data_IF_078975632637
#
_entry.id   IF_078975632637
#
_cell.length_a   1.000
_cell.length_b   1.000
_cell.length_c   1.000
_cell.angle_alpha   90.00
_cell.angle_beta   90.00
_cell.angle_gamma   90.00
#
_symmetry.space_group_name_H-M   'P 1'
#
loop_
_entity.id
_entity.type
_entity.pdbx_description
1 polymer ?
#
# COMPACT_ATOMS: atom_id res chain seq x y z
N UNK A 1 -42.92 -6.87 42.19
CA UNK A 1 -42.47 -7.14 41.06
C UNK A 1 -42.85 -6.37 39.92
N UNK A 2 -41.76 -5.31 39.12
CA UNK A 2 -42.45 -4.46 38.45
C UNK A 2 -41.22 -4.31 37.13
N UNK A 3 -41.55 -4.32 36.48
CA UNK A 3 -41.09 -4.49 35.05
C UNK A 3 -40.35 -3.68 34.54
N UNK A 4 -39.47 -3.24 34.45
CA UNK A 4 -38.33 -2.48 33.86
C UNK A 4 -38.34 -1.82 32.18
N UNK A 5 -39.05 -1.14 31.58
CA UNK A 5 -39.13 -0.74 30.40
C UNK A 5 -37.99 -0.09 30.16
N UNK A 6 -37.33 -0.30 28.78
CA UNK A 6 -35.85 0.73 28.19
C UNK A 6 -36.13 1.84 28.25
N UNK A 7 -34.82 2.68 28.12
CA UNK A 7 -34.93 4.11 27.66
C UNK A 7 -33.42 3.87 27.08
N UNK A 8 -33.41 3.57 25.72
CA UNK A 8 -31.86 4.46 24.97
C UNK A 8 -32.20 5.73 24.98
N UNK A 9 -31.03 6.57 25.25
CA UNK A 9 -30.46 7.99 24.88
C UNK A 9 -30.35 7.95 23.29
N UNK A 10 -31.51 8.57 22.47
CA UNK A 10 -31.05 9.17 21.02
C UNK A 10 -30.30 9.91 21.15
N UNK A 11 -30.15 9.72 19.82
CA UNK A 11 -28.26 10.17 18.99
C UNK A 11 -28.67 12.38 19.36
N UNK A 12 -27.67 12.45 19.63
CA UNK A 12 -27.38 14.21 18.48
C UNK A 12 -26.61 14.04 17.19
N UNK A 13 -26.94 13.94 16.44
CA UNK A 13 -27.15 14.31 15.28
C UNK A 13 -26.38 15.39 14.37
N UNK A 14 -25.48 15.52 14.78
CA UNK A 14 -24.90 16.49 13.87
C UNK A 14 -24.13 16.06 12.43
N UNK A 15 -24.52 16.57 11.43
CA UNK A 15 -24.61 16.11 9.89
C UNK A 15 -23.57 17.18 9.26
N UNK A 16 -22.20 16.04 9.60
CA UNK A 16 -21.23 16.63 8.70
C UNK A 16 -21.11 15.42 7.69
N UNK A 17 -20.92 15.92 6.63
CA UNK A 17 -21.12 14.85 5.37
C UNK A 17 -19.47 14.43 5.03
N UNK A 18 -18.50 14.33 6.21
CA UNK A 18 -17.34 13.28 6.28
C UNK A 18 -17.66 12.08 6.66
N UNK A 19 -18.75 11.68 7.81
CA UNK A 19 -18.97 10.57 8.78
C UNK A 19 -19.18 9.30 7.81
N UNK A 20 -19.94 9.05 6.88
CA UNK A 20 -20.58 7.76 6.10
C UNK A 20 -19.57 7.23 5.62
N UNK A 21 -17.83 7.67 5.29
CA UNK A 21 -16.92 6.78 4.93
C UNK A 21 -15.83 6.14 5.74
N UNK A 22 -15.74 7.25 7.27
CA UNK A 22 -15.10 6.73 8.30
C UNK A 22 -15.59 5.41 9.10
N UNK A 23 -17.08 5.43 8.84
CA UNK A 23 -17.49 4.44 9.32
C UNK A 23 -17.06 3.00 8.96
N UNK A 24 -16.78 2.53 7.73
CA UNK A 24 -16.19 1.30 7.49
C UNK A 24 -14.77 1.30 7.69
N UNK A 25 -14.27 1.82 7.99
CA UNK A 25 -12.98 1.69 8.66
C UNK A 25 -12.69 1.08 10.22
N UNK A 26 -12.23 -0.27 10.19
CA UNK A 26 -12.51 -0.56 11.89
C UNK A 26 -11.65 -0.03 12.54
N UNK A 27 -12.39 0.75 13.95
CA UNK A 27 -11.02 1.10 15.04
C UNK A 27 -10.80 0.13 15.91
N UNK A 28 -9.57 0.38 16.25
CA UNK A 28 -9.45 -0.67 16.93
C UNK A 28 -8.90 -0.15 18.67
N UNK A 29 -9.23 -1.11 19.53
CA UNK A 29 -9.49 -0.42 20.90
C UNK A 29 -7.69 0.49 21.41
N UNK A 30 -6.37 -0.30 20.79
CA UNK A 30 -5.61 0.29 21.03
C UNK A 30 -4.65 1.40 19.85
N UNK A 31 -6.17 2.09 19.21
CA UNK A 31 -5.67 3.08 18.71
C UNK A 31 -6.09 4.60 19.91
N UNK A 32 -7.21 3.93 20.37
CA UNK A 32 -7.58 5.32 22.10
C UNK A 32 -6.29 4.91 23.21
N UNK A 33 -5.74 4.24 22.77
CA UNK A 33 -4.92 4.07 23.89
C UNK A 33 -3.99 5.58 23.87
N UNK A 34 -2.98 5.94 24.90
CA UNK A 34 -2.18 7.10 25.48
C UNK A 34 -0.79 6.57 25.33
N UNK A 35 0.40 6.65 25.00
CA UNK A 35 1.62 6.22 25.17
C UNK A 35 1.70 4.76 26.31
N UNK A 36 1.28 5.78 27.41
CA UNK A 36 1.44 5.10 28.74
C UNK A 36 0.62 3.41 28.71
N UNK A 37 -0.62 3.87 28.34
CA UNK A 37 -1.94 2.83 28.62
C UNK A 37 -1.39 1.37 27.32
N UNK A 38 -1.21 2.12 26.37
CA UNK A 38 -0.24 1.64 25.24
C UNK A 38 1.02 0.32 25.87
N UNK A 39 1.50 1.20 26.82
CA UNK A 39 3.08 0.15 26.91
C UNK A 39 2.51 -1.12 28.26
N UNK A 40 1.50 -0.16 28.80
CA UNK A 40 0.60 -1.61 29.73
C UNK A 40 -0.05 -2.41 29.07
N UNK A 41 -0.85 -2.18 28.07
CA UNK A 41 -1.29 -3.05 27.55
C UNK A 41 0.06 -4.07 26.43
N UNK A 42 0.00 -3.67 26.30
CA UNK A 42 1.85 -4.31 24.73
C UNK A 42 2.33 -5.49 25.63
N UNK A 43 2.80 -5.44 26.80
CA UNK A 43 4.08 -6.01 27.46
C UNK A 43 3.22 -6.89 28.15
N UNK A 44 1.85 -6.82 28.82
CA UNK A 44 1.14 -7.87 29.56
C UNK A 44 0.29 -8.72 28.47
N UNK A 45 -0.02 -8.15 27.51
CA UNK A 45 -0.97 -9.17 26.39
C UNK A 45 0.14 -9.73 25.55
N UNK A 46 1.26 -9.60 25.36
CA UNK A 46 2.54 -9.94 24.96
C UNK A 46 3.03 -11.18 25.42
N UNK A 47 3.36 -11.11 26.81
CA UNK A 47 3.70 -12.04 27.41
C UNK A 47 2.35 -13.42 27.75
N UNK A 48 1.06 -12.53 28.03
CA UNK A 48 0.00 -13.53 28.54
C UNK A 48 -0.42 -14.61 26.75
N UNK A 49 -0.07 -14.10 25.70
CA UNK A 49 -0.50 -14.54 23.90
C UNK A 49 0.81 -15.53 24.16
N UNK A 50 2.17 -15.05 24.36
CA UNK A 50 3.50 -15.23 23.92
C UNK A 50 3.30 -14.63 22.13
N UNK A 51 4.69 -14.80 21.58
CA UNK A 51 5.55 -14.14 20.47
C UNK A 51 4.51 -14.24 19.39
N UNK A 52 4.34 -15.55 18.62
CA UNK A 52 4.05 -15.71 17.50
C UNK A 52 1.90 -15.32 17.65
N UNK A 53 1.58 -15.82 18.58
CA UNK A 53 -0.21 -14.92 18.38
C UNK A 53 -0.08 -13.56 18.78
N UNK A 54 0.53 -13.37 19.43
CA UNK A 54 0.69 -11.83 19.50
C UNK A 54 1.01 -10.96 18.35
N UNK A 55 2.34 -11.60 17.37
CA UNK A 55 2.33 -10.79 16.37
C UNK A 55 1.12 -11.03 15.15
N UNK A 56 0.33 -12.41 15.07
CA UNK A 56 -0.96 -13.02 14.47
C UNK A 56 -1.44 -12.18 14.63
N UNK A 57 -2.33 -11.39 15.88
CA UNK A 57 -3.02 -10.42 16.36
C UNK A 57 -2.68 -9.44 15.81
N UNK A 58 -2.12 -8.75 16.38
CA UNK A 58 -0.95 -7.41 15.69
C UNK A 58 -1.39 -7.23 13.95
N UNK A 59 -0.84 -8.09 13.42
CA UNK A 59 -0.29 -8.26 11.86
C UNK A 59 -2.03 -8.48 11.54
N UNK A 60 -3.02 -8.83 11.97
CA UNK A 60 -4.58 -9.07 11.65
C UNK A 60 -5.43 -7.67 11.75
N UNK A 61 -4.69 -6.78 12.66
CA UNK A 61 -5.63 -5.92 13.05
C UNK A 61 -4.58 -4.74 12.23
N UNK A 62 -3.80 -4.54 11.76
CA UNK A 62 -2.81 -3.94 10.59
C UNK A 62 -3.41 -4.63 9.37
N UNK A 63 -3.99 -5.42 8.69
CA UNK A 63 -4.09 -5.97 7.58
C UNK A 63 -5.63 -5.48 7.49
N UNK A 64 -6.31 -5.58 8.23
CA UNK A 64 -7.80 -5.07 8.18
C UNK A 64 -7.73 -3.61 7.92
N UNK A 65 -7.18 -3.07 8.69
CA UNK A 65 -7.31 -1.85 8.56
C UNK A 65 -6.72 -1.24 7.30
N UNK A 66 -5.82 -1.78 7.01
CA UNK A 66 -4.96 -1.63 5.48
C UNK A 66 -5.97 -1.66 4.09
N UNK A 67 -6.58 -2.83 4.44
CA UNK A 67 -7.35 -3.41 3.23
C UNK A 67 -8.94 -2.65 3.31
N UNK A 68 -9.51 -2.83 4.08
CA UNK A 68 -10.33 -1.49 4.73
C UNK A 68 -10.19 0.14 4.03
N UNK A 69 -8.58 0.68 4.23
CA UNK A 69 -8.55 2.02 4.13
C UNK A 69 -8.43 1.89 2.74
N UNK A 70 -7.94 0.91 2.27
CA UNK A 70 -7.78 0.64 0.19
C UNK A 70 -9.28 0.78 -0.40
N UNK A 71 -10.14 -0.16 0.28
CA UNK A 71 -11.14 -0.35 -0.20
C UNK A 71 -12.15 1.35 -0.10
N UNK A 72 -12.23 2.00 0.52
CA UNK A 72 -12.54 3.35 0.80
C UNK A 72 -11.93 4.54 -0.08
N UNK A 73 -10.49 4.11 -0.35
CA UNK A 73 -9.85 4.94 -1.14
C UNK A 73 -10.43 4.79 -2.70
N UNK A 74 -10.69 3.17 -2.72
CA UNK A 74 -10.83 2.53 -4.26
C UNK A 74 -12.55 3.40 -4.37
N UNK A 75 -13.12 3.18 -3.58
CA UNK A 75 -14.41 3.66 -4.12
C UNK A 75 -14.41 5.38 -3.91
N UNK A 76 -13.95 6.01 -3.48
CA UNK A 76 -13.21 7.93 -3.36
C UNK A 76 -13.15 7.68 -5.07
N UNK A 77 -11.87 6.94 -5.53
CA UNK A 77 -11.11 7.09 -6.65
C UNK A 77 -12.46 6.75 -7.69
N UNK A 78 -13.18 5.61 -7.71
CA UNK A 78 -14.53 5.62 -8.95
C UNK A 78 -15.71 6.73 -8.67
N UNK A 79 -16.04 6.98 -7.34
CA UNK A 79 -16.55 8.00 -7.37
C UNK A 79 -16.36 9.41 -7.80
N UNK A 80 -14.78 10.08 -8.10
CA UNK A 80 -14.18 11.22 -8.72
C UNK A 80 -13.88 12.06 -7.89
N UNK A 81 -14.09 11.31 -6.07
CA UNK A 81 -13.99 11.99 -4.90
C UNK A 81 -12.86 12.60 -4.37
N UNK A 82 -11.34 11.58 -5.33
CA UNK A 82 -9.91 11.44 -5.25
C UNK A 82 -9.46 12.23 -6.59
N UNK A 83 -9.27 13.17 -6.96
CA UNK A 83 -8.19 13.62 -7.80
C UNK A 83 -6.74 13.71 -7.25
N UNK A 84 -6.18 12.38 -8.34
CA UNK A 84 -4.86 12.39 -8.46
C UNK A 84 -4.29 13.54 -9.21
N UNK A 85 -3.15 13.99 -8.30
CA UNK A 85 -2.11 14.84 -9.23
C UNK A 85 -2.10 14.65 -10.67
N UNK A 86 -2.51 15.63 -12.03
CA UNK A 86 -2.43 14.93 -13.31
C UNK A 86 -1.19 14.15 -12.75
N UNK A 87 -1.51 12.75 -13.46
CA UNK A 87 0.14 12.18 -13.85
C UNK A 87 0.89 13.06 -14.89
N UNK A 88 2.04 13.25 -14.74
CA UNK A 88 2.61 14.16 -15.57
C UNK A 88 2.98 12.71 -17.19
N UNK A 89 2.29 13.13 -18.20
CA UNK A 89 1.84 11.93 -18.56
C UNK A 89 3.95 11.88 -19.51
N UNK A 90 4.76 12.32 -19.14
CA UNK A 90 5.87 12.39 -20.14
C UNK A 90 7.17 11.75 -19.09
N UNK A 91 6.65 10.91 -17.78
CA UNK A 91 7.84 9.85 -17.54
C UNK A 91 7.40 8.85 -17.84
N UNK A 92 8.06 8.63 -19.00
CA UNK A 92 8.18 7.27 -19.63
C UNK A 92 9.13 5.89 -18.51
N UNK A 93 8.73 5.24 -18.85
CA UNK A 93 9.35 4.49 -17.37
C UNK A 93 10.67 4.63 -18.15
N UNK A 94 12.34 3.41 -17.29
CA UNK A 94 13.23 3.58 -17.86
C UNK A 94 13.55 2.19 -18.38
N UNK A 95 12.65 1.43 -18.52
CA UNK A 95 12.47 -0.48 -19.07
C UNK A 95 11.11 -0.50 -19.83
N UNK A 96 11.50 -1.75 -20.96
CA UNK A 96 9.89 -1.74 -21.43
C UNK A 96 9.91 -3.11 -21.12
N UNK A 97 9.13 -3.73 -20.75
CA UNK A 97 8.85 -5.71 -20.21
C UNK A 97 7.71 -6.26 -21.25
N UNK A 98 8.31 -7.34 -21.97
CA UNK A 98 6.96 -8.11 -22.99
C UNK A 98 6.67 -9.24 -22.07
N UNK A 99 5.66 -9.46 -22.90
CA UNK A 99 4.78 -10.39 -22.27
C UNK A 99 5.40 -11.98 -22.27
N UNK A 100 6.34 -11.99 -22.55
CA UNK A 100 7.66 -13.28 -22.64
C UNK A 100 8.70 -13.13 -21.73
N UNK A 101 8.56 -12.54 -20.90
CA UNK A 101 9.75 -12.13 -20.08
C UNK A 101 10.46 -11.08 -20.52
N UNK A 102 10.85 -10.93 -21.13
CA UNK A 102 11.81 -9.89 -22.09
C UNK A 102 12.08 -8.34 -21.34
N UNK A 103 12.86 -7.71 -21.24
CA UNK A 103 12.70 -6.84 -21.01
C UNK A 103 14.09 -5.78 -21.33
N UNK A 104 13.94 -4.49 -21.48
CA UNK A 104 14.79 -4.06 -22.34
C UNK A 104 14.81 -2.50 -21.37
N UNK A 105 16.12 -1.83 -21.24
CA UNK A 105 16.05 -0.74 -21.12
C UNK A 105 16.19 0.50 -22.14
N UNK A 106 15.41 1.61 -21.56
CA UNK A 106 15.06 2.77 -22.35
C UNK A 106 15.80 4.07 -21.80
N UNK A 107 15.85 4.85 -22.67
CA UNK A 107 16.42 6.30 -22.38
C UNK A 107 17.68 6.50 -22.05
N UNK A 108 18.91 7.59 -22.66
CA UNK A 108 20.08 8.04 -22.92
C UNK A 108 20.30 7.43 -21.68
N UNK A 109 20.18 7.56 -20.37
CA UNK A 109 21.31 7.50 -19.37
C UNK A 109 21.25 5.89 -18.97
N UNK A 110 20.74 5.04 -20.44
CA UNK A 110 21.41 3.39 -20.10
C UNK A 110 21.59 3.46 -21.66
N UNK A 111 22.18 4.30 -22.43
CA UNK A 111 22.89 4.30 -23.55
C UNK A 111 22.22 4.11 -24.40
N UNK A 112 20.64 3.95 -24.65
CA UNK A 112 19.57 4.03 -25.58
C UNK A 112 19.50 5.13 -25.96
N UNK A 113 19.87 5.83 -27.84
CA UNK A 113 19.45 6.69 -28.29
C UNK A 113 17.95 6.57 -28.19
N UNK A 114 17.43 7.88 -27.96
CA UNK A 114 16.17 8.70 -28.12
C UNK A 114 15.38 8.07 -29.20
N UNK A 115 15.59 8.49 -30.72
CA UNK A 115 15.09 7.50 -31.34
C UNK A 115 14.60 6.31 -31.57
N UNK A 116 15.51 5.02 -31.07
CA UNK A 116 14.93 4.03 -30.12
C UNK A 116 14.24 4.03 -29.12
N UNK A 117 14.53 5.01 -28.09
CA UNK A 117 13.51 4.91 -27.37
C UNK A 117 11.97 5.28 -27.49
N UNK A 118 12.09 6.09 -27.75
CA UNK A 118 10.65 6.90 -28.74
C UNK A 118 10.26 5.45 -29.75
N UNK A 119 11.10 5.18 -30.49
CA UNK A 119 10.23 3.80 -31.58
C UNK A 119 9.91 2.39 -30.70
N UNK A 120 10.33 2.60 -29.58
CA UNK A 120 10.18 1.43 -28.94
C UNK A 120 9.02 1.71 -28.06
N UNK A 121 8.74 2.98 -27.37
CA UNK A 121 7.50 3.13 -27.14
C UNK A 121 6.33 3.38 -28.02
N UNK A 122 6.48 4.22 -29.18
CA UNK A 122 5.55 3.62 -30.22
C UNK A 122 5.16 2.63 -30.81
N UNK A 123 5.72 1.78 -30.69
CA UNK A 123 5.41 0.25 -31.13
C UNK A 123 4.87 -1.01 -29.75
N UNK A 124 5.71 -0.38 -28.83
CA UNK A 124 5.23 -1.44 -27.48
C UNK A 124 5.08 -1.05 -26.22
N UNK A 125 4.74 0.44 -26.69
CA UNK A 125 4.19 1.14 -25.32
C UNK A 125 2.97 0.07 -24.44
N UNK A 126 2.78 0.17 -23.01
CA UNK A 126 2.39 -0.04 -21.94
C UNK A 126 1.09 -1.39 -22.11
N UNK A 127 0.72 -1.83 -23.35
CA UNK A 127 0.26 -3.17 -24.00
C UNK A 127 0.18 -4.08 -24.83
N UNK A 128 1.68 -3.65 -25.52
CA UNK A 128 1.95 -4.45 -26.69
C UNK A 128 2.33 -6.13 -26.48
N UNK A 129 1.81 -6.78 -27.12
CA UNK A 129 2.49 -8.42 -27.29
C UNK A 129 3.59 -8.21 -28.47
N UNK A 130 4.66 -9.50 -28.59
CA UNK A 130 5.61 -9.71 -28.48
C UNK A 130 5.46 -9.57 -30.19
N UNK A 131 5.39 -8.49 -31.05
CA UNK A 131 5.85 -8.55 -32.33
C UNK A 131 7.85 -9.06 -32.40
N UNK A 132 8.15 -9.24 -33.39
CA UNK A 132 9.19 -9.19 -33.76
C UNK A 132 10.28 -8.02 -33.56
N UNK A 133 10.61 -8.37 -32.77
CA UNK A 133 11.62 -7.11 -31.78
C UNK A 133 12.47 -7.03 -32.64
N UNK A 134 12.93 -5.84 -33.78
CA UNK A 134 14.31 -5.21 -34.17
C UNK A 134 15.19 -5.91 -34.03
N UNK A 135 16.10 -6.38 -34.39
CA UNK A 135 17.98 -6.94 -33.90
C UNK A 135 18.42 -6.14 -33.45
N UNK A 136 18.74 -4.88 -34.04
CA UNK A 136 19.13 -3.76 -33.63
C UNK A 136 18.61 -3.32 -32.27
N UNK A 137 17.66 -3.93 -31.50
CA UNK A 137 17.11 -3.76 -30.04
C UNK A 137 17.76 -4.68 -28.81
N UNK A 138 18.42 -5.51 -30.03
CA UNK A 138 18.88 -6.77 -28.88
C UNK A 138 19.63 -6.22 -27.99
N UNK A 139 20.64 -5.48 -28.28
CA UNK A 139 21.66 -5.13 -27.62
C UNK A 139 20.80 -4.04 -25.87
N UNK A 140 19.73 -3.63 -26.25
CA UNK A 140 19.52 -3.21 -25.24
C UNK A 140 18.82 -4.18 -24.33
N UNK A 141 18.77 -5.13 -24.78
CA UNK A 141 17.34 -6.37 -23.92
C UNK A 141 18.50 -6.48 -22.85
N UNK A 142 18.34 -6.84 -21.13
CA UNK A 142 18.59 -6.68 -20.07
C UNK A 142 18.68 -8.64 -20.05
N UNK A 143 20.07 -8.88 -19.44
CA UNK A 143 20.44 -9.99 -19.53
C UNK A 143 19.48 -10.59 -18.55
N UNK A 144 18.80 -12.05 -18.68
CA UNK A 144 18.12 -12.91 -17.35
C UNK A 144 18.86 -13.08 -16.43
N UNK A 145 19.93 -13.10 -16.80
CA UNK A 145 20.23 -13.67 -15.21
C UNK A 145 20.88 -11.77 -14.42
N UNK A 146 20.99 -10.89 -14.96
CA UNK A 146 20.56 -9.68 -14.29
C UNK A 146 19.31 -9.95 -13.64
N UNK A 147 18.07 -9.94 -14.20
CA UNK A 147 16.90 -9.92 -14.21
C UNK A 147 16.71 -10.69 -12.78
N UNK A 148 17.13 -12.04 -13.09
CA UNK A 148 17.36 -12.79 -11.55
C UNK A 148 18.09 -12.62 -10.30
N UNK A 149 19.16 -11.62 -10.58
CA UNK A 149 19.55 -11.54 -9.40
C UNK A 149 18.96 -10.41 -8.78
N UNK A 150 18.26 -9.09 -9.68
CA UNK A 150 17.81 -8.18 -9.25
C UNK A 150 16.32 -8.44 -8.59
N UNK A 151 15.84 -9.60 -8.88
CA UNK A 151 14.78 -10.11 -8.64
C UNK A 151 14.43 -11.12 -7.21
N UNK A 152 15.91 -11.84 -7.16
CA UNK A 152 16.58 -12.21 -5.33
C UNK A 152 16.84 -11.02 -4.69
N UNK A 153 17.39 -9.98 -4.86
CA UNK A 153 17.85 -8.89 -3.91
C UNK A 153 15.91 -8.35 -3.70
N UNK A 154 15.12 -8.38 -4.75
CA UNK A 154 14.41 -7.70 -4.63
C UNK A 154 13.39 -8.34 -3.36
N UNK A 155 13.36 -9.55 -3.29
CA UNK A 155 12.86 -10.65 -2.21
C UNK A 155 13.36 -10.47 -1.32
N UNK A 156 14.36 -10.96 -1.57
CA UNK A 156 15.45 -10.68 0.01
C UNK A 156 15.40 -9.30 1.07
N UNK A 157 15.08 -8.37 -0.03
CA UNK A 157 15.02 -6.79 0.76
C UNK A 157 13.30 -6.56 1.42
N UNK A 158 12.71 -7.44 0.53
CA UNK A 158 11.36 -7.78 0.97
C UNK A 158 11.13 -8.97 2.55
N UNK A 159 11.63 -9.78 2.42
CA UNK A 159 11.78 -10.63 3.52
C UNK A 159 12.20 -9.59 4.74
N UNK A 160 13.41 -9.25 4.14
CA UNK A 160 14.10 -8.35 5.80
C UNK A 160 12.88 -7.23 5.90
N UNK A 161 12.30 -6.63 5.14
CA UNK A 161 11.42 -5.73 5.49
C UNK A 161 10.34 -6.57 6.66
N UNK A 162 9.82 -7.68 6.25
CA UNK A 162 9.00 -8.32 6.94
C UNK A 162 9.39 -8.80 8.45
N UNK A 163 10.55 -9.06 8.34
CA UNK A 163 11.52 -9.40 9.80
C UNK A 163 11.60 -8.40 10.07
N UNK A 164 11.88 -6.77 10.10
CA UNK A 164 12.01 -5.73 10.89
C UNK A 164 10.59 -5.31 11.10
N UNK A 165 9.52 -5.51 10.18
CA UNK A 165 8.24 -5.23 10.82
C UNK A 165 7.97 -5.50 12.17
N UNK A 166 7.95 -7.35 11.86
CA UNK A 166 7.62 -8.69 13.19
C UNK A 166 8.22 -7.38 14.02
N UNK A 167 9.58 -7.33 13.94
CA UNK A 167 10.78 -6.96 15.71
C UNK A 167 9.96 -5.84 16.02
N UNK A 168 9.59 -4.73 15.10
CA UNK A 168 9.09 -3.55 15.68
C UNK A 168 7.50 -3.95 16.09
N UNK A 169 6.61 -4.76 15.82
CA UNK A 169 5.39 -5.02 16.56
C UNK A 169 5.69 -5.49 17.66
N UNK A 170 6.82 -6.63 17.60
CA UNK A 170 7.05 -7.00 18.92
C UNK A 170 7.86 -6.21 20.18
N UNK A 171 8.48 -5.11 19.74
CA UNK A 171 9.19 -4.64 20.79
C UNK A 171 7.64 -2.93 21.05
N UNK A 172 7.15 -3.28 20.41
CA UNK A 172 5.62 -2.10 20.68
C UNK A 172 5.87 -0.65 19.91
N UNK A 173 6.89 -0.87 18.59
CA UNK A 173 7.57 0.80 18.16
C UNK A 173 6.42 0.40 16.92
N UNK A 174 5.70 -0.56 16.34
CA UNK A 174 4.82 -0.70 15.51
C UNK A 174 3.36 -1.03 15.44
N UNK A 175 2.27 -0.45 15.05
CA UNK A 175 0.83 -1.18 15.43
C UNK A 175 0.20 -0.80 14.36
N UNK A 176 -0.99 -0.62 14.27
CA UNK A 176 -2.04 -0.34 13.82
C UNK A 176 -2.46 1.15 13.80
N UNK A 177 -2.03 2.08 14.99
CA UNK A 177 -1.83 3.26 15.50
C UNK A 177 -0.89 3.90 14.14
N UNK A 178 0.00 3.39 13.66
CA UNK A 178 0.95 3.52 13.26
C UNK A 178 0.43 4.12 11.63
N UNK A 179 -0.39 3.45 11.15
CA UNK A 179 -1.30 3.91 9.86
C UNK A 179 -2.14 4.89 10.14
N UNK A 180 -1.61 5.74 9.79
CA UNK A 180 -2.26 7.48 9.59
C UNK A 180 -3.65 7.28 8.89
N UNK A 181 -4.60 7.60 8.42
CA UNK A 181 -5.80 7.50 7.75
C UNK A 181 -5.67 8.99 7.22
N UNK A 182 -5.16 10.26 7.95
CA UNK A 182 -5.03 11.64 7.66
C UNK A 182 -5.08 12.43 6.05
N UNK A 183 -4.60 11.20 5.48
CA UNK A 183 -4.29 11.59 4.21
C UNK A 183 -6.29 11.29 3.24
N UNK A 184 -6.52 10.38 3.85
CA UNK A 184 -7.77 9.85 3.71
C UNK A 184 -9.07 11.36 3.92
N UNK A 185 -8.58 11.77 5.45
CA UNK A 185 -9.83 12.56 6.20
C UNK A 185 -9.44 13.94 5.96
N UNK A 186 -8.02 14.53 5.23
CA UNK A 186 -8.16 15.96 5.00
C UNK A 186 -8.74 16.43 3.81
N UNK A 187 -9.82 15.66 3.35
CA UNK A 187 -11.07 16.74 2.51
C UNK A 187 -11.78 17.56 2.34
N UNK A 188 -11.21 18.57 3.91
CA UNK A 188 -12.25 19.84 3.95
C UNK A 188 -11.15 20.37 4.52
N UNK A 189 -10.30 21.20 4.05
CA UNK A 189 -9.65 22.66 4.22
C UNK A 189 -9.66 23.80 3.70
N UNK A 190 -10.48 24.06 2.79
CA UNK A 190 -10.51 25.46 1.77
C UNK A 190 -11.65 25.35 1.86
#
# INVERSE_FOLDING_TARGET
MHKRNWTQPHALLNQNSGTHVESRIPRFHIEDLSPTEWRAEHEPTRASLGDEAYLALRLSEIDQKMRSSNDVLNDMIKAGQWKFPPVGNDVKPDRIGFGDGRVFDVGIKHGVPDYITDAMYATYGLEAGARSIPEEWLEFEVPAKKLKEERKRKEKERQEGLEMEKTRILDGSYSVRAIDMGCFLNLKSS
#
